data_IF_224548404530
#
_entry.id   IF_224548404530
#
_cell.length_a   1.000
_cell.length_b   1.000
_cell.length_c   1.000
_cell.angle_alpha   90.00
_cell.angle_beta   90.00
_cell.angle_gamma   90.00
#
_symmetry.space_group_name_H-M   'P 1'
#
loop_
_entity.id
_entity.type
_entity.pdbx_description
1 polymer ?
#
# COMPACT_ATOMS: atom_id res chain seq x y z
N UNK A 1 10.59 -18.52 41.61
CA UNK A 1 11.03 -19.17 40.58
C UNK A 1 10.69 -18.79 39.09
N UNK A 2 11.60 -18.01 39.26
CA UNK A 2 11.69 -17.12 37.67
C UNK A 2 12.11 -17.94 36.29
N UNK A 3 11.33 -18.56 36.40
CA UNK A 3 11.42 -19.11 34.50
C UNK A 3 11.63 -18.38 33.34
N UNK A 4 13.48 -17.90 33.65
CA UNK A 4 13.58 -17.30 32.44
C UNK A 4 13.96 -18.33 31.21
N UNK A 5 12.91 -17.86 30.50
CA UNK A 5 12.59 -18.72 28.55
C UNK A 5 13.85 -18.07 28.45
N UNK A 6 15.22 -19.13 28.09
CA UNK A 6 16.45 -19.37 27.43
C UNK A 6 16.08 -19.21 26.16
N UNK A 7 15.81 -18.59 25.20
CA UNK A 7 15.68 -19.20 23.29
C UNK A 7 17.25 -19.70 23.13
N UNK A 8 16.81 -20.73 21.98
CA UNK A 8 17.87 -21.35 21.32
C UNK A 8 18.70 -20.38 20.75
N UNK A 9 19.92 -20.40 20.66
CA UNK A 9 20.89 -19.67 20.34
C UNK A 9 20.56 -19.27 18.54
N UNK A 10 19.86 -20.34 17.70
CA UNK A 10 19.11 -19.91 16.26
C UNK A 10 17.82 -19.24 16.20
N UNK A 11 16.91 -19.16 17.40
CA UNK A 11 15.98 -18.20 17.72
C UNK A 11 16.15 -17.54 17.89
N UNK A 12 17.39 -17.11 18.84
CA UNK A 12 17.88 -15.32 18.96
C UNK A 12 18.63 -14.94 17.92
N UNK A 13 19.49 -15.64 16.70
CA UNK A 13 19.92 -14.91 15.75
C UNK A 13 19.06 -14.49 14.32
N UNK A 14 18.09 -15.72 14.56
CA UNK A 14 16.68 -15.33 13.67
C UNK A 14 16.21 -13.83 14.08
N UNK A 15 15.51 -13.39 15.21
CA UNK A 15 15.09 -12.42 15.63
C UNK A 15 15.52 -11.28 15.76
N UNK A 16 17.36 -11.20 15.92
CA UNK A 16 18.21 -10.14 15.96
C UNK A 16 18.10 -9.96 13.82
N UNK A 17 18.16 -10.73 13.08
CA UNK A 17 17.97 -10.76 11.96
C UNK A 17 16.99 -9.82 11.23
N UNK A 18 15.75 -10.07 12.22
CA UNK A 18 14.47 -9.37 11.63
C UNK A 18 14.56 -8.02 12.25
N UNK A 19 14.64 -7.82 13.46
CA UNK A 19 15.32 -6.68 13.98
C UNK A 19 16.30 -5.51 13.15
N UNK A 20 17.03 -5.95 12.75
CA UNK A 20 18.25 -4.97 12.35
C UNK A 20 17.57 -4.91 10.45
N UNK A 21 16.54 -5.83 10.25
CA UNK A 21 15.90 -5.16 9.05
C UNK A 21 14.88 -4.38 9.04
N UNK A 22 13.68 -4.51 10.02
CA UNK A 22 13.14 -3.79 10.41
C UNK A 22 13.77 -2.73 10.73
N UNK A 23 14.63 -2.29 11.21
CA UNK A 23 15.55 -0.85 11.44
C UNK A 23 15.97 -0.19 9.89
N UNK A 24 16.38 -1.27 9.28
CA UNK A 24 17.09 -0.61 8.14
C UNK A 24 16.24 -0.28 6.96
N UNK A 25 14.82 -0.88 6.89
CA UNK A 25 13.71 -1.02 6.42
C UNK A 25 12.73 0.66 6.99
N UNK A 26 12.62 0.71 8.51
CA UNK A 26 12.36 2.01 9.27
C UNK A 26 13.27 3.13 8.09
N UNK A 27 14.20 3.40 8.46
CA UNK A 27 15.30 3.80 7.73
C UNK A 27 14.99 4.23 6.10
N UNK A 28 14.87 3.23 5.94
CA UNK A 28 14.69 3.62 4.02
C UNK A 28 12.84 4.16 4.00
N UNK A 29 12.31 4.35 4.68
CA UNK A 29 11.03 4.87 4.96
C UNK A 29 10.84 6.22 5.22
N UNK A 30 11.16 6.34 6.07
CA UNK A 30 11.80 7.73 7.19
C UNK A 30 12.40 8.61 5.70
N UNK A 31 13.20 8.64 5.02
CA UNK A 31 13.53 8.65 3.83
C UNK A 31 13.07 8.88 3.01
N UNK A 32 12.10 7.76 2.42
CA UNK A 32 11.23 8.03 1.30
C UNK A 32 10.24 9.55 1.71
N UNK A 33 9.42 8.83 2.51
CA UNK A 33 8.26 9.67 3.08
C UNK A 33 9.26 11.32 3.16
N UNK A 34 9.92 11.64 3.97
CA UNK A 34 10.50 13.35 3.36
C UNK A 34 11.00 13.39 2.30
N UNK A 35 11.27 12.96 1.30
CA UNK A 35 11.53 12.71 -0.12
C UNK A 35 10.27 13.35 -1.09
N UNK A 36 9.32 12.59 -0.71
CA UNK A 36 7.89 12.41 -1.34
C UNK A 36 7.17 13.83 -1.21
N UNK A 37 7.52 14.47 -0.02
CA UNK A 37 6.54 15.24 0.70
C UNK A 37 7.14 16.61 0.48
N UNK A 38 8.60 16.57 0.17
CA UNK A 38 9.27 17.69 0.04
C UNK A 38 9.37 18.96 -0.32
N UNK A 39 8.15 18.00 -1.86
CA UNK A 39 7.43 19.88 -3.02
C UNK A 39 6.41 20.21 -1.97
N UNK A 40 5.78 19.86 -1.20
CA UNK A 40 4.65 20.21 -0.43
C UNK A 40 5.57 21.09 0.20
N UNK A 41 6.11 20.24 1.68
CA UNK A 41 6.53 21.55 2.17
C UNK A 41 7.17 22.63 1.78
N UNK A 42 8.42 22.83 0.66
CA UNK A 42 9.05 23.55 0.04
C UNK A 42 8.36 25.17 -0.58
N UNK A 43 7.11 24.58 -0.57
CA UNK A 43 5.87 25.46 -1.40
C UNK A 43 4.95 25.90 -0.14
N UNK A 44 5.22 25.76 1.35
CA UNK A 44 4.90 26.27 2.21
C UNK A 44 5.37 26.89 3.22
N UNK A 45 4.66 28.49 3.36
CA UNK A 45 5.86 29.71 3.74
C UNK A 45 5.81 29.09 4.82
N UNK A 46 5.60 28.38 6.33
CA UNK A 46 5.54 28.19 7.43
C UNK A 46 6.47 26.86 7.51
N UNK A 47 7.41 26.36 6.39
CA UNK A 47 8.53 25.16 6.51
C UNK A 47 9.76 26.38 7.50
N UNK A 48 10.33 25.81 8.25
CA UNK A 48 11.60 26.17 8.93
C UNK A 48 12.59 26.41 8.50
N UNK A 49 13.12 28.01 8.34
CA UNK A 49 14.68 28.17 7.42
C UNK A 49 15.73 27.25 7.60
N UNK A 50 15.89 26.23 8.88
CA UNK A 50 16.77 25.82 9.23
C UNK A 50 16.23 23.78 9.29
N UNK A 51 14.94 24.00 8.18
CA UNK A 51 14.70 22.09 8.01
C UNK A 51 15.65 21.83 6.94
N UNK A 52 16.15 22.01 6.18
CA UNK A 52 17.05 21.67 5.38
C UNK A 52 18.52 20.93 5.94
N UNK A 53 18.92 21.42 7.07
CA UNK A 53 20.12 21.39 7.72
C UNK A 53 19.49 20.59 8.97
N UNK A 54 18.09 19.98 9.02
CA UNK A 54 17.97 18.83 9.68
C UNK A 54 18.23 17.55 9.41
N UNK A 55 18.61 16.78 10.39
CA UNK A 55 18.60 15.22 9.79
C UNK A 55 17.04 14.60 9.64
N UNK A 56 17.35 14.03 8.30
CA UNK A 56 16.05 13.01 8.07
C UNK A 56 15.00 12.74 9.01
N UNK A 57 15.77 11.95 10.21
CA UNK A 57 14.90 11.62 11.39
C UNK A 57 14.10 12.94 12.02
N UNK A 58 14.90 14.00 12.06
CA UNK A 58 13.94 15.44 12.81
C UNK A 58 13.30 15.72 11.47
N UNK A 59 13.34 15.83 10.22
CA UNK A 59 12.62 16.04 9.26
C UNK A 59 11.37 15.48 9.33
N UNK A 60 11.34 13.85 9.46
CA UNK A 60 10.33 13.36 9.19
C UNK A 60 9.36 13.46 10.97
N UNK A 61 9.81 13.26 11.64
CA UNK A 61 9.01 13.61 13.25
C UNK A 61 8.27 14.87 13.41
N UNK A 62 8.80 16.02 12.86
CA UNK A 62 8.56 17.08 12.51
C UNK A 62 7.33 16.87 11.34
N UNK A 63 7.66 16.62 10.12
CA UNK A 63 6.06 16.69 9.28
C UNK A 63 4.81 15.91 9.74
N UNK A 64 5.35 14.74 10.62
CA UNK A 64 4.28 13.50 11.27
C UNK A 64 3.59 14.25 12.60
N UNK A 65 3.92 15.65 13.16
CA UNK A 65 3.62 16.54 14.01
C UNK A 65 2.44 17.24 13.78
N UNK A 66 3.04 17.96 12.10
CA UNK A 66 2.88 18.80 11.86
C UNK A 66 1.81 18.79 10.49
N UNK A 67 1.37 17.74 10.09
CA UNK A 67 0.50 17.10 9.14
C UNK A 67 -0.53 18.07 8.85
N UNK A 68 -1.29 18.23 9.52
CA UNK A 68 -2.61 19.18 9.22
C UNK A 68 -2.29 20.62 8.32
N UNK A 69 -0.99 21.02 9.11
CA UNK A 69 -0.17 22.05 8.39
C UNK A 69 -0.10 22.35 7.08
N UNK A 70 0.59 20.85 6.66
CA UNK A 70 1.14 21.05 5.16
C UNK A 70 0.19 20.14 3.99
N UNK A 71 -1.14 19.19 4.64
CA UNK A 71 -2.15 18.57 4.27
C UNK A 71 -3.46 19.29 4.69
N UNK A 72 -3.34 20.61 4.32
CA UNK A 72 -4.34 21.82 4.39
C UNK A 72 -6.15 21.24 4.15
N UNK A 73 -5.82 20.20 2.82
CA UNK A 73 -7.35 19.55 2.19
C UNK A 73 -7.25 18.79 2.77
N UNK A 74 -6.83 18.00 3.91
CA UNK A 74 -6.97 16.37 3.99
C UNK A 74 -8.14 16.71 5.73
N UNK A 75 -8.79 16.07 5.27
CA UNK A 75 -9.39 15.98 6.76
C UNK A 75 -8.89 15.30 8.06
N UNK A 76 -9.23 15.66 9.37
CA UNK A 76 -8.70 15.07 10.60
C UNK A 76 -8.53 13.52 10.86
N UNK A 77 -9.75 13.16 10.19
CA UNK A 77 -9.96 12.10 10.03
C UNK A 77 -9.17 10.94 9.46
N UNK A 78 -8.34 11.22 8.14
CA UNK A 78 -7.66 10.85 7.16
C UNK A 78 -6.37 11.31 7.51
N UNK A 79 -5.43 11.83 8.27
CA UNK A 79 -4.60 12.38 7.95
C UNK A 79 -3.26 11.00 8.76
N UNK A 80 -4.24 10.32 9.57
CA UNK A 80 -3.44 8.80 9.48
C UNK A 80 -3.00 7.98 8.58
N UNK A 81 -3.65 8.22 7.51
CA UNK A 81 -2.97 7.37 6.08
C UNK A 81 -1.92 7.79 5.52
N UNK A 82 -2.07 9.12 5.84
CA UNK A 82 -0.68 9.77 5.06
C UNK A 82 1.01 9.27 5.71
N UNK A 83 1.00 9.10 7.09
CA UNK A 83 1.88 8.28 6.95
C UNK A 83 1.93 6.65 6.38
N UNK A 84 0.83 5.86 7.04
CA UNK A 84 0.67 4.69 6.08
C UNK A 84 0.85 4.61 4.86
N UNK A 85 0.35 5.03 4.21
CA UNK A 85 1.15 5.44 2.68
C UNK A 85 2.40 5.25 2.09
N UNK A 86 3.66 5.80 3.09
CA UNK A 86 4.64 5.51 2.87
C UNK A 86 5.06 3.90 3.75
N UNK A 87 4.68 3.39 4.03
CA UNK A 87 4.84 2.39 5.36
C UNK A 87 4.70 1.02 4.31
N UNK A 88 5.50 -0.08 4.53
CA UNK A 88 5.57 -1.01 4.17
C UNK A 88 4.34 -1.74 4.33
N UNK A 89 3.88 -2.28 3.91
CA UNK A 89 2.63 -3.74 4.51
C UNK A 89 3.40 -4.57 5.53
N UNK A 90 2.79 -4.45 6.75
CA UNK A 90 2.74 -5.46 7.75
C UNK A 90 3.34 -7.46 6.97
N UNK A 91 3.16 -7.46 5.82
CA UNK A 91 3.45 -8.58 5.51
C UNK A 91 4.99 -9.00 5.61
N UNK A 92 5.81 -8.17 5.97
CA UNK A 92 7.46 -8.67 6.21
C UNK A 92 8.18 -9.02 4.93
N UNK A 93 7.45 -8.61 3.88
CA UNK A 93 8.00 -8.80 2.62
C UNK A 93 8.08 -8.17 1.74
N UNK A 94 9.04 -7.89 0.65
CA UNK A 94 9.27 -6.95 -0.77
C UNK A 94 7.82 -6.97 -1.50
N UNK A 95 7.03 -6.19 -2.29
CA UNK A 95 6.17 -6.05 -2.99
C UNK A 95 6.64 -7.13 -4.23
N UNK A 96 7.89 -7.10 -4.60
CA UNK A 96 8.02 -8.11 -5.60
C UNK A 96 8.81 -9.65 -5.33
N UNK A 97 8.67 -9.56 -3.63
CA UNK A 97 8.99 -10.98 -3.60
C UNK A 97 7.86 -12.20 -4.04
N UNK A 98 8.28 -12.92 -4.70
CA UNK A 98 7.72 -14.04 -4.78
C UNK A 98 6.86 -14.57 -3.54
N UNK A 99 5.46 -14.79 -3.30
CA UNK A 99 4.97 -15.68 -2.33
C UNK A 99 5.31 -17.03 -2.18
N UNK A 100 5.68 -17.56 -0.89
CA UNK A 100 6.06 -19.00 -1.29
C UNK A 100 5.14 -20.13 -1.39
N UNK A 101 3.61 -19.74 -1.62
CA UNK A 101 2.93 -20.60 -2.24
C UNK A 101 2.43 -20.59 -3.35
N UNK A 102 3.46 -19.83 -4.13
CA UNK A 102 3.32 -19.93 -5.50
C UNK A 102 4.36 -20.64 -6.19
N UNK A 103 3.55 -21.38 -6.96
CA UNK A 103 4.21 -22.41 -7.65
C UNK A 103 4.05 -21.94 -9.09
N UNK A 104 5.59 -21.61 -9.95
CA UNK A 104 5.86 -21.11 -11.48
C UNK A 104 5.16 -21.75 -12.41
N UNK A 105 5.07 -23.05 -12.12
CA UNK A 105 4.86 -24.40 -12.80
C UNK A 105 2.83 -24.10 -12.93
N UNK A 106 2.87 -24.14 -11.90
CA UNK A 106 0.94 -24.18 -11.84
C UNK A 106 0.56 -23.14 -12.29
N UNK A 107 1.40 -21.95 -12.04
CA UNK A 107 0.90 -20.45 -12.67
C UNK A 107 0.97 -20.31 -14.26
N UNK A 108 2.39 -21.03 -14.87
CA UNK A 108 2.29 -20.56 -16.27
C UNK A 108 1.52 -21.67 -16.87
N UNK A 109 1.16 -22.58 -16.11
CA UNK A 109 0.19 -23.42 -16.76
C UNK A 109 -1.56 -22.64 -17.25
N UNK A 110 -1.76 -21.86 -15.79
CA UNK A 110 -3.02 -21.50 -15.79
C UNK A 110 -2.87 -20.22 -16.95
N UNK A 111 -2.00 -19.20 -16.94
CA UNK A 111 -1.80 -18.76 -18.07
C UNK A 111 -1.82 -19.18 -19.23
N UNK A 112 -1.29 -20.44 -19.93
CA UNK A 112 -1.53 -20.95 -21.20
C UNK A 112 -3.15 -21.43 -21.25
N UNK A 113 -3.45 -21.79 -20.12
CA UNK A 113 -5.03 -22.54 -19.92
C UNK A 113 -6.06 -21.42 -19.99
N UNK A 114 -5.72 -20.18 -19.59
CA UNK A 114 -6.24 -19.07 -20.16
C UNK A 114 -5.95 -18.16 -21.40
N UNK A 115 -5.15 -18.35 -21.92
CA UNK A 115 -4.70 -17.86 -23.90
C UNK A 115 -5.55 -18.81 -24.52
N UNK A 116 -5.42 -19.75 -24.16
CA UNK A 116 -5.99 -21.11 -25.23
C UNK A 116 -7.10 -21.09 -25.04
N UNK A 117 -8.08 -20.64 -24.48
CA UNK A 117 -9.44 -20.68 -23.50
C UNK A 117 -10.48 -18.90 -23.69
N UNK A 118 -9.10 -18.26 -24.06
CA UNK A 118 -9.58 -16.46 -23.76
C UNK A 118 -11.18 -16.41 -24.52
N UNK A 119 -11.21 -17.12 -25.27
CA UNK A 119 -12.89 -16.59 -25.73
C UNK A 119 -13.64 -17.17 -24.54
N UNK A 120 -13.77 -18.20 -24.53
CA UNK A 120 -14.29 -18.78 -23.58
C UNK A 120 -14.52 -17.92 -22.32
N UNK A 121 -13.29 -17.13 -21.72
CA UNK A 121 -13.54 -16.68 -20.56
C UNK A 121 -13.70 -15.49 -20.49
N UNK A 122 -13.54 -14.71 -21.91
CA UNK A 122 -14.52 -13.36 -22.05
C UNK A 122 -15.79 -13.73 -21.95
N UNK A 123 -16.27 -14.74 -22.62
CA UNK A 123 -17.90 -15.08 -22.66
C UNK A 123 -18.23 -15.38 -21.56
N UNK A 124 -17.66 -16.18 -20.34
CA UNK A 124 -17.90 -16.62 -19.13
C UNK A 124 -18.36 -15.00 -18.29
N UNK A 125 -17.08 -13.93 -18.10
CA UNK A 125 -17.08 -13.10 -18.00
C UNK A 125 -18.34 -12.44 -18.22
N UNK A 126 -18.71 -11.77 -19.23
CA UNK A 126 -20.05 -11.48 -19.92
C UNK A 126 -21.25 -11.59 -19.18
N UNK A 127 -21.48 -12.98 -19.11
CA UNK A 127 -22.61 -13.89 -18.39
C UNK A 127 -22.63 -13.41 -16.76
N UNK A 128 -21.38 -13.60 -16.25
CA UNK A 128 -20.83 -13.41 -14.64
C UNK A 128 -21.24 -12.04 -14.83
N UNK A 129 -21.01 -11.01 -15.65
CA UNK A 129 -21.43 -9.36 -15.22
C UNK A 129 -23.15 -8.77 -15.41
N UNK A 130 -23.51 -9.87 -16.39
CA UNK A 130 -24.91 -9.87 -16.87
C UNK A 130 -25.47 -10.38 -15.46
N UNK A 131 -24.95 -11.09 -14.92
CA UNK A 131 -25.92 -11.70 -13.32
C UNK A 131 -25.49 -10.76 -12.40
N UNK A 132 -24.44 -9.86 -12.43
CA UNK A 132 -24.20 -8.84 -11.34
C UNK A 132 -25.13 -7.90 -11.59
N UNK A 133 -24.94 -7.17 -12.60
CA UNK A 133 -26.20 -6.66 -13.31
C UNK A 133 -27.62 -6.36 -12.98
N UNK A 134 -28.26 -7.84 -12.82
CA UNK A 134 -29.87 -8.15 -12.69
C UNK A 134 -29.48 -7.96 -11.15
N UNK A 135 -28.89 -7.80 -10.30
CA UNK A 135 -29.10 -7.47 -8.88
C UNK A 135 -28.72 -6.30 -8.67
N UNK A 136 -30.14 -5.95 -7.89
CA UNK A 136 -29.62 -4.47 -7.49
C UNK A 136 -28.70 -4.02 -6.50
N UNK A 137 -28.53 -5.08 -5.66
CA UNK A 137 -26.88 -5.17 -5.24
C UNK A 137 -25.80 -4.91 -5.62
N UNK A 138 -25.66 -5.24 -6.89
CA UNK A 138 -24.41 -5.27 -7.64
C UNK A 138 -24.25 -3.80 -8.05
N UNK A 139 -25.24 -3.41 -8.55
CA UNK A 139 -25.49 -2.22 -9.37
C UNK A 139 -25.42 -0.58 -8.36
N UNK A 140 -25.70 -0.94 -7.08
CA UNK A 140 -26.00 0.00 -6.17
C UNK A 140 -24.39 0.73 -5.57
N UNK A 141 -23.20 0.04 -5.81
CA UNK A 141 -21.63 0.51 -6.01
C UNK A 141 -21.46 1.22 -6.96
N UNK A 142 -22.56 0.92 -8.03
CA UNK A 142 -21.66 1.42 -9.65
C UNK A 142 -22.32 2.56 -9.40
N UNK A 143 -23.72 2.93 -9.14
CA UNK A 143 -25.06 3.73 -9.14
C UNK A 143 -24.62 4.93 -8.87
N UNK A 144 -23.92 4.81 -6.88
CA UNK A 144 -23.73 5.48 -5.77
C UNK A 144 -21.71 6.32 -6.08
N UNK A 145 -21.51 5.78 -6.95
CA UNK A 145 -20.01 6.37 -6.81
C UNK A 145 -20.08 7.48 -7.93
N UNK A 146 -21.56 7.62 -8.87
CA UNK A 146 -21.05 8.88 -9.96
C UNK A 146 -20.17 8.55 -10.86
N UNK A 147 -18.93 7.36 -10.47
CA UNK A 147 -17.94 7.73 -11.83
C UNK A 147 -18.81 6.85 -12.81
N UNK A 148 -19.20 5.84 -12.74
CA UNK A 148 -19.80 4.88 -13.87
C UNK A 148 -21.34 4.40 -13.97
N UNK A 149 -22.37 5.63 -13.92
CA UNK A 149 -23.58 5.86 -13.74
C UNK A 149 -23.99 6.21 -15.40
N UNK A 150 -23.25 6.43 -16.29
CA UNK A 150 -23.23 6.13 -17.61
C UNK A 150 -22.13 4.82 -18.47
N UNK A 151 -22.58 4.07 -19.14
CA UNK A 151 -21.63 3.22 -19.66
C UNK A 151 -20.42 3.82 -20.05
N UNK A 152 -20.49 4.74 -20.96
CA UNK A 152 -19.50 5.80 -21.65
C UNK A 152 -18.46 5.89 -20.44
N UNK A 153 -18.60 6.41 -18.71
CA UNK A 153 -18.34 6.45 -17.81
C UNK A 153 -17.67 5.60 -17.38
N UNK A 154 -18.68 4.35 -17.46
CA UNK A 154 -17.52 2.97 -17.19
C UNK A 154 -16.84 2.23 -17.79
N UNK A 155 -16.46 2.84 -19.20
CA UNK A 155 -15.86 2.34 -20.38
C UNK A 155 -14.41 2.77 -20.00
N UNK A 156 -14.09 4.58 -19.38
CA UNK A 156 -13.03 4.94 -19.28
C UNK A 156 -12.47 4.36 -18.08
N UNK A 157 -12.97 3.52 -16.92
CA UNK A 157 -12.55 2.94 -15.99
C UNK A 157 -11.95 1.91 -16.49
N UNK A 158 -12.52 1.04 -16.65
CA UNK A 158 -12.44 -0.30 -16.77
C UNK A 158 -11.71 -0.93 -18.48
#
# INVERSE_FOLDING_TARGET
NDTRITLSPKNQSDIEYYELLEAKNADQYIKECVKSTKHIIDQNPAKPKDYDEWTTKKQYEYIMTNLKKYFVGVPDSLLFFIPAAFYRGDCGRRSLDKPFWLDMKKFQRGQKFARDHIFSLLFANIVSLFGLFTFEDGLKPLILNQKSHTPYLAFTRY
#
